data_IF_859582371244
#
_entry.id   IF_859582371244
#
_cell.length_a   1.000
_cell.length_b   1.000
_cell.length_c   1.000
_cell.angle_alpha   90.00
_cell.angle_beta   90.00
_cell.angle_gamma   90.00
#
_symmetry.space_group_name_H-M   'P 1'
#
loop_
_entity.id
_entity.type
_entity.pdbx_description
1 polymer ?
#
# COMPACT_ATOMS: atom_id res chain seq x y z
N UNK A 1 -32.75 -6.14 -29.88
CA UNK A 1 -32.85 -5.00 -29.00
C UNK A 1 -30.95 -5.41 -28.90
N UNK A 2 -30.80 -4.22 -28.29
CA UNK A 2 -29.41 -4.37 -27.78
C UNK A 2 -29.24 -3.53 -26.60
N UNK A 3 -29.00 -5.06 -25.33
CA UNK A 3 -28.58 -4.87 -24.45
C UNK A 3 -28.43 -3.25 -24.14
N UNK A 4 -28.93 -2.32 -22.93
CA UNK A 4 -27.89 -1.32 -22.28
C UNK A 4 -26.38 -1.89 -21.77
N UNK A 5 -25.74 -0.90 -22.29
CA UNK A 5 -24.12 -1.16 -21.74
C UNK A 5 -24.45 -1.56 -20.16
N UNK A 6 -23.64 -2.83 -20.10
CA UNK A 6 -23.47 -2.75 -18.65
C UNK A 6 -21.90 -1.68 -18.18
N UNK A 7 -22.44 -0.80 -17.45
CA UNK A 7 -21.68 0.27 -17.17
C UNK A 7 -20.69 -0.72 -16.16
N UNK A 8 -19.20 -1.45 -16.54
CA UNK A 8 -18.51 -1.50 -15.55
C UNK A 8 -18.37 -0.64 -14.11
N UNK A 9 -19.01 -0.76 -13.01
CA UNK A 9 -18.50 0.37 -12.30
C UNK A 9 -16.99 0.73 -12.41
N UNK A 10 -16.66 1.23 -13.01
CA UNK A 10 -14.90 1.31 -13.50
C UNK A 10 -14.42 2.07 -12.35
N UNK A 11 -13.86 1.61 -11.14
CA UNK A 11 -13.14 2.37 -9.85
C UNK A 11 -12.62 3.69 -10.46
N UNK A 12 -12.92 4.37 -9.95
CA UNK A 12 -12.00 5.61 -10.11
C UNK A 12 -10.55 5.87 -10.33
N UNK A 13 -10.59 6.91 -11.31
CA UNK A 13 -9.02 6.69 -11.54
C UNK A 13 -7.44 6.45 -11.16
N UNK A 14 -8.10 7.50 -9.61
CA UNK A 14 -7.45 7.80 -8.80
C UNK A 14 -7.04 6.68 -7.98
N UNK A 15 -7.73 5.99 -7.91
CA UNK A 15 -8.16 4.31 -7.29
C UNK A 15 -6.93 3.37 -7.93
N UNK A 16 -7.48 3.15 -8.22
CA UNK A 16 -6.68 2.38 -9.69
C UNK A 16 -5.15 2.50 -10.11
N UNK A 17 -4.96 3.69 -10.21
CA UNK A 17 -3.55 4.48 -9.67
C UNK A 17 -2.81 4.10 -8.63
N UNK A 18 -3.47 4.57 -7.87
CA UNK A 18 -2.83 4.39 -6.39
C UNK A 18 -2.55 2.95 -6.18
N UNK A 19 -3.43 1.77 -6.29
CA UNK A 19 -3.06 0.40 -5.96
C UNK A 19 -2.30 -0.12 -6.89
N UNK A 20 -2.26 0.99 -8.47
CA UNK A 20 -1.04 -0.06 -9.56
C UNK A 20 0.30 0.40 -9.04
N UNK A 21 0.22 1.70 -8.60
CA UNK A 21 1.77 2.03 -7.80
C UNK A 21 2.14 1.21 -6.19
N UNK A 22 1.12 1.06 -5.44
CA UNK A 22 1.14 0.54 -4.39
C UNK A 22 1.83 -0.81 -4.74
N UNK A 23 1.01 -1.71 -5.95
CA UNK A 23 1.94 -2.99 -5.95
C UNK A 23 3.28 -3.02 -6.95
N UNK A 24 3.55 -1.75 -7.79
CA UNK A 24 4.68 -1.52 -8.85
C UNK A 24 5.33 -0.86 -7.59
N UNK A 25 5.20 -0.57 -6.92
CA UNK A 25 6.14 0.75 -5.81
C UNK A 25 7.49 0.14 -5.64
N UNK A 26 8.14 -1.28 -6.17
CA UNK A 26 9.50 -1.73 -6.28
C UNK A 26 10.17 -0.89 -7.31
N UNK A 27 9.51 -1.21 -8.50
CA UNK A 27 9.49 -0.50 -9.69
C UNK A 27 10.10 0.97 -9.93
N UNK A 28 8.61 1.21 -9.22
CA UNK A 28 8.96 3.08 -9.25
C UNK A 28 9.50 4.00 -8.17
N UNK A 29 10.00 3.03 -7.32
CA UNK A 29 10.54 3.88 -6.49
C UNK A 29 11.98 3.09 -5.72
N UNK A 30 11.41 1.59 -5.54
CA UNK A 30 12.94 0.47 -4.74
C UNK A 30 14.19 0.75 -5.90
N UNK A 31 13.72 0.13 -7.42
CA UNK A 31 14.89 0.28 -8.30
C UNK A 31 15.32 1.51 -8.58
N UNK A 32 14.73 2.40 -8.94
CA UNK A 32 15.26 4.51 -8.81
C UNK A 32 16.22 4.17 -7.42
N UNK A 33 16.03 3.92 -6.39
CA UNK A 33 16.18 4.41 -5.07
C UNK A 33 17.69 3.37 -5.63
N UNK A 34 17.57 2.13 -6.11
CA UNK A 34 18.53 1.44 -6.53
C UNK A 34 20.24 1.77 -7.03
N UNK A 35 19.47 2.58 -8.27
CA UNK A 35 20.06 2.96 -9.37
C UNK A 35 20.97 4.25 -8.66
N UNK A 36 20.35 5.11 -7.98
CA UNK A 36 21.05 6.07 -7.30
C UNK A 36 21.80 6.49 -6.12
N UNK A 37 20.76 5.69 -5.20
CA UNK A 37 21.32 6.03 -3.50
C UNK A 37 21.76 4.72 -2.95
N UNK A 38 20.98 3.99 -2.97
CA UNK A 38 20.95 2.67 -1.49
C UNK A 38 21.18 1.64 -2.57
N UNK A 39 22.45 0.82 -2.40
CA UNK A 39 22.14 -0.91 -2.61
C UNK A 39 21.11 -1.77 -2.27
N UNK A 40 20.47 -2.80 -2.78
CA UNK A 40 19.69 -3.81 -2.41
C UNK A 40 20.46 -4.48 -1.41
N UNK A 41 19.01 -4.62 -0.32
CA UNK A 41 17.91 -4.84 -0.28
C UNK A 41 17.52 -3.44 0.61
N UNK A 42 18.61 -2.79 0.65
CA UNK A 42 17.76 -1.83 1.16
C UNK A 42 17.15 -0.49 1.12
N UNK A 43 17.28 -0.23 -0.54
CA UNK A 43 16.17 0.62 -1.09
C UNK A 43 14.87 0.15 -1.05
N UNK A 44 14.76 -0.78 -0.53
CA UNK A 44 13.40 -1.37 -0.58
C UNK A 44 12.25 -1.33 0.30
N UNK A 45 12.84 -0.54 1.18
CA UNK A 45 12.64 -1.04 3.09
C UNK A 45 11.35 0.21 2.92
N UNK A 46 11.63 1.52 1.72
CA UNK A 46 10.31 2.11 1.74
C UNK A 46 8.86 1.78 1.15
N UNK A 47 9.06 0.57 0.12
CA UNK A 47 7.54 -0.29 -0.95
C UNK A 47 6.95 -0.28 0.18
N UNK A 48 7.11 -1.22 1.27
CA UNK A 48 5.80 -1.53 2.19
C UNK A 48 5.11 -0.12 2.65
N UNK A 49 5.77 0.39 3.42
CA UNK A 49 5.05 1.79 3.90
C UNK A 49 4.73 2.49 3.06
N UNK A 50 5.37 2.37 2.10
CA UNK A 50 4.41 3.53 0.62
C UNK A 50 2.82 3.10 0.78
N UNK A 51 3.08 1.79 -0.02
CA UNK A 51 1.88 0.95 -0.05
C UNK A 51 0.75 0.65 1.23
N UNK A 52 1.66 0.49 1.96
CA UNK A 52 0.61 0.93 3.52
C UNK A 52 -0.27 2.55 3.50
N UNK A 53 0.51 3.94 3.15
CA UNK A 53 0.73 4.80 3.38
C UNK A 53 -0.57 4.89 2.00
N UNK A 54 -0.38 4.59 1.09
CA UNK A 54 -1.55 4.66 0.22
C UNK A 54 -2.99 3.91 0.66
N UNK A 55 -3.26 2.88 1.25
CA UNK A 55 -3.70 2.04 1.47
C UNK A 55 -4.60 2.81 2.84
N UNK A 56 -4.02 3.40 3.48
CA UNK A 56 -4.33 4.19 4.58
C UNK A 56 -5.34 5.46 4.30
N UNK A 57 -4.65 6.23 3.07
CA UNK A 57 -4.84 7.28 2.38
C UNK A 57 -6.47 7.01 2.17
N UNK A 58 -6.64 5.92 1.09
CA UNK A 58 -7.84 5.39 0.43
C UNK A 58 -9.19 5.08 1.95
N UNK A 59 -8.41 4.55 2.81
CA UNK A 59 -9.38 3.87 3.98
C UNK A 59 -10.41 5.26 4.86
N UNK A 60 -9.18 6.52 4.53
CA UNK A 60 -9.63 7.51 5.03
C UNK A 60 -10.49 8.58 4.25
N UNK A 61 -10.84 8.02 3.01
CA UNK A 61 -11.78 9.07 1.81
C UNK A 61 -12.69 8.18 1.97
N UNK A 62 -13.09 6.51 2.10
CA UNK A 62 -14.26 5.31 2.08
C UNK A 62 -14.10 4.97 1.08
N UNK A 63 -12.85 4.70 0.75
CA UNK A 63 -12.27 3.79 -0.39
C UNK A 63 -11.90 2.77 -0.22
N UNK A 64 -13.22 1.59 -0.08
CA UNK A 64 -12.77 -0.01 0.13
C UNK A 64 -11.76 -0.80 -0.30
N UNK A 65 -12.10 -0.57 -2.07
CA UNK A 65 -11.57 -1.36 -2.71
C UNK A 65 -10.25 -0.69 -3.14
N UNK A 66 -9.44 0.32 -2.92
CA UNK A 66 -8.17 1.09 -2.92
C UNK A 66 -7.80 0.78 -1.82
N UNK A 67 -8.88 0.57 -0.62
CA UNK A 67 -7.69 0.49 0.81
C UNK A 67 -6.96 -0.94 0.78
N UNK A 68 -8.54 -2.29 -0.12
CA UNK A 68 -7.52 -3.24 0.03
C UNK A 68 -6.63 -3.46 -0.48
N UNK A 69 -6.55 -3.23 -2.04
CA UNK A 69 -5.17 -3.07 -2.85
C UNK A 69 -4.38 -2.50 -2.02
N UNK A 70 -4.22 -1.45 -1.42
CA UNK A 70 -3.22 -1.00 -0.80
C UNK A 70 -2.67 -2.04 -0.01
N UNK A 71 -3.80 -2.77 1.15
CA UNK A 71 -3.13 -3.52 1.95
C UNK A 71 -2.31 -4.91 1.18
N UNK A 72 -3.33 -5.44 0.55
CA UNK A 72 -2.25 -6.07 -0.33
C UNK A 72 -0.75 -6.26 -0.76
N UNK A 73 -0.71 -4.92 -1.52
CA UNK A 73 0.14 -4.39 -1.80
C UNK A 73 1.37 -4.48 -0.72
N UNK A 74 1.28 -3.68 0.79
CA UNK A 74 1.76 -3.42 1.37
C UNK A 74 2.32 -4.83 1.77
N UNK A 75 1.65 -5.92 2.19
CA UNK A 75 2.26 -7.43 2.78
C UNK A 75 3.05 -7.65 1.81
N UNK A 76 2.99 -8.13 0.00
CA UNK A 76 3.86 -8.16 -0.37
C UNK A 76 4.84 -7.53 -0.96
N UNK A 77 5.15 -6.16 -0.80
CA UNK A 77 6.44 -5.61 -0.51
C UNK A 77 6.89 -6.53 0.36
N UNK A 78 6.20 -5.76 1.82
CA UNK A 78 7.11 -6.91 2.85
C UNK A 78 7.36 -7.81 2.86
N UNK A 79 7.28 -9.30 2.01
CA UNK A 79 7.25 -10.43 1.84
C UNK A 79 8.75 -10.37 0.85
N UNK A 80 8.70 -9.36 -0.50
CA UNK A 80 9.67 -9.03 -0.80
C UNK A 80 10.39 -8.82 -0.56
N UNK A 81 11.23 -8.00 0.17
CA UNK A 81 11.95 -7.41 1.71
C UNK A 81 12.05 -8.25 2.35
N UNK A 82 11.54 -9.15 2.96
CA UNK A 82 11.97 -10.03 3.35
C UNK A 82 13.14 -10.91 2.74
N UNK A 83 12.59 -11.47 1.48
CA UNK A 83 12.94 -12.62 0.73
C UNK A 83 14.32 -11.54 0.08
N UNK A 84 14.72 -10.68 0.07
CA UNK A 84 15.55 -9.64 -0.41
C UNK A 84 16.91 -9.55 0.47
N UNK A 85 16.11 -9.34 1.78
CA UNK A 85 17.02 -9.31 2.92
C UNK A 85 17.54 -11.05 3.27
N UNK A 86 16.72 -12.01 3.22
CA UNK A 86 16.97 -13.26 3.67
C UNK A 86 18.51 -14.12 2.54
N UNK A 87 17.75 -13.28 1.63
CA UNK A 87 19.23 -13.67 -0.29
C UNK A 87 20.38 -12.95 0.81
N UNK A 88 20.86 -11.75 0.69
CA UNK A 88 21.58 -10.80 1.15
C UNK A 88 22.31 -11.38 2.54
N UNK A 89 21.70 -11.89 3.63
CA UNK A 89 22.36 -12.56 4.73
C UNK A 89 22.66 -13.88 4.65
N UNK A 90 22.26 -14.53 3.65
CA UNK A 90 22.46 -15.85 3.38
C UNK A 90 23.48 -15.94 2.33
N UNK A 91 23.66 -14.69 1.73
CA UNK A 91 25.02 -14.85 0.40
C UNK A 91 25.94 -15.55 0.40
N UNK A 92 26.80 -15.76 1.85
CA UNK A 92 27.61 -17.59 2.02
C UNK A 92 27.33 -18.57 1.42
N UNK A 93 26.10 -18.81 1.67
CA UNK A 93 25.24 -19.89 1.34
C UNK A 93 24.20 -20.20 0.11
N UNK A 94 25.43 -20.40 -1.42
CA UNK A 94 24.91 -20.35 -2.29
C UNK A 94 23.57 -20.82 -2.80
N UNK A 95 23.20 -21.80 -1.99
CA UNK A 95 22.07 -22.47 -2.43
C UNK A 95 20.36 -21.33 -1.36
N UNK A 96 21.00 -21.47 -0.39
CA UNK A 96 19.95 -20.63 0.36
C UNK A 96 19.77 -19.24 -0.36
N UNK A 97 20.83 -18.70 -0.65
CA UNK A 97 20.44 -17.45 -1.21
C UNK A 97 19.69 -17.10 -2.69
N UNK A 98 20.08 -18.63 -3.39
CA UNK A 98 19.47 -18.51 -4.85
C UNK A 98 17.98 -18.96 -4.31
N UNK A 99 17.59 -19.66 -3.57
CA UNK A 99 16.01 -19.85 -3.03
C UNK A 99 15.85 -18.66 -2.86
N UNK A 100 15.92 -17.49 -1.61
CA UNK A 100 15.31 -16.44 -1.83
C UNK A 100 15.15 -15.17 -2.60
N UNK A 101 16.48 -15.27 -3.77
CA UNK A 101 16.47 -14.38 -4.80
C UNK A 101 15.28 -14.71 -5.91
N UNK A 102 15.12 -15.86 -6.27
CA UNK A 102 14.54 -16.23 -7.10
C UNK A 102 12.77 -16.33 -6.57
N UNK A 103 12.64 -16.65 -5.05
CA UNK A 103 11.16 -15.87 -4.60
C UNK A 103 11.00 -14.53 -4.43
N UNK A 104 12.49 -13.78 -4.55
CA UNK A 104 11.55 -12.57 -4.43
C UNK A 104 11.22 -11.73 -6.08
N UNK A 105 12.06 -12.62 -6.60
CA UNK A 105 12.09 -12.23 -8.23
C UNK A 105 10.53 -12.55 -8.73
N UNK A 106 10.14 -13.61 -8.19
CA UNK A 106 8.47 -14.32 -8.73
C UNK A 106 7.27 -13.30 -7.93
N UNK A 107 7.87 -12.88 -6.69
CA UNK A 107 7.22 -11.88 -6.03
C UNK A 107 6.89 -10.47 -6.66
N UNK A 108 8.53 -10.85 -7.32
CA UNK A 108 8.09 -9.07 -7.40
C UNK A 108 7.16 -8.96 -8.81
N UNK A 109 7.47 -10.24 -9.88
CA UNK A 109 6.57 -10.34 -11.01
C UNK A 109 5.21 -10.52 -10.90
N UNK A 110 4.79 -11.49 -10.01
CA UNK A 110 3.35 -11.32 -9.57
C UNK A 110 2.93 -10.18 -9.02
N UNK A 111 3.40 -8.95 -8.58
CA UNK A 111 2.94 -7.83 -7.59
C UNK A 111 2.92 -7.03 -8.84
N UNK A 112 3.85 -6.80 -10.21
CA UNK A 112 3.52 -5.86 -11.10
C UNK A 112 2.00 -6.53 -12.44
N UNK A 113 1.84 -8.30 -12.47
CA UNK A 113 0.71 -8.66 -12.60
C UNK A 113 -0.14 -7.59 -12.21
N UNK A 114 -0.38 -7.64 -10.76
CA UNK A 114 -1.59 -6.85 -9.67
C UNK A 114 -1.43 -5.62 -10.09
N UNK A 115 -0.28 -4.78 -10.67
CA UNK A 115 -0.05 -3.27 -10.88
C UNK A 115 -1.05 -3.12 -12.17
N UNK A 116 -0.91 -4.25 -13.04
CA UNK A 116 -1.39 -4.15 -14.00
C UNK A 116 -2.93 -3.95 -14.13
N UNK A 117 -3.07 -5.33 -13.34
CA UNK A 117 -4.84 -5.69 -13.45
C UNK A 117 -5.26 -4.54 -12.51
N UNK A 118 -4.70 -4.14 -11.71
CA UNK A 118 -5.36 -2.46 -10.74
C UNK A 118 -4.98 -1.37 -11.51
N UNK A 119 -4.34 -1.47 -12.13
CA UNK A 119 -4.47 -0.08 -13.41
C UNK A 119 -5.24 0.02 -14.51
N UNK A 120 -5.63 -1.63 -14.67
CA UNK A 120 -7.25 -1.93 -15.55
C UNK A 120 -8.00 -1.63 -15.36
N UNK A 121 -8.61 -1.58 -13.86
CA UNK A 121 -9.44 -1.74 -13.11
C UNK A 121 -9.74 -2.80 -12.62
N UNK A 122 -9.77 -3.95 -12.89
CA UNK A 122 -9.46 -5.32 -12.16
C UNK A 122 -9.11 -5.43 -11.05
N UNK A 123 -10.08 -6.40 -10.60
CA UNK A 123 -9.71 -7.26 -8.85
C UNK A 123 -8.46 -8.00 -9.06
N UNK A 124 -7.82 -7.31 -8.08
CA UNK A 124 -6.49 -8.33 -7.99
C UNK A 124 -6.82 -9.13 -6.75
N UNK A 125 -6.53 -10.57 -6.48
CA UNK A 125 -5.87 -11.10 -5.48
C UNK A 125 -5.13 -12.27 -5.23
N UNK A 126 -4.35 -12.19 -4.15
CA UNK A 126 -3.38 -12.81 -4.39
C UNK A 126 -3.66 -14.28 -4.07
N UNK A 127 -3.49 -15.52 -4.30
CA UNK A 127 -3.28 -16.67 -3.67
C UNK A 127 -2.85 -16.80 -2.33
N UNK A 128 -3.51 -17.11 -1.44
CA UNK A 128 -3.38 -17.44 -0.07
C UNK A 128 -3.73 -16.04 0.92
N UNK A 129 -3.71 -15.69 0.46
CA UNK A 129 -3.70 -14.22 1.74
C UNK A 129 -4.80 -13.17 1.41
N UNK A 130 -5.36 -12.89 0.25
CA UNK A 130 -7.04 -12.56 -0.19
C UNK A 130 -7.72 -12.21 1.13
N UNK A 131 -8.22 -13.97 1.68
CA UNK A 131 -9.52 -13.57 2.31
C UNK A 131 -8.91 -13.48 3.92
N UNK A 132 -7.90 -13.35 4.22
CA UNK A 132 -7.27 -12.92 5.47
C UNK A 132 -7.35 -11.61 5.09
N UNK A 133 -6.78 -10.68 4.32
CA UNK A 133 -6.57 -9.53 4.43
C UNK A 133 -7.41 -8.88 4.05
N UNK A 134 -8.55 -9.52 3.31
CA UNK A 134 -10.09 -9.20 3.17
C UNK A 134 -10.74 -8.71 4.27
N UNK A 135 -10.66 -9.57 5.17
CA UNK A 135 -10.95 -9.43 6.82
C UNK A 135 -10.14 -8.51 7.16
N UNK A 136 -9.64 -8.50 7.26
CA UNK A 136 -8.50 -7.44 8.20
C UNK A 136 -8.89 -5.99 7.95
N UNK A 137 -8.89 -5.72 6.25
CA UNK A 137 -9.39 -4.38 5.91
C UNK A 137 -10.76 -4.47 6.22
N UNK A 138 -11.72 -4.55 6.02
CA UNK A 138 -13.20 -4.32 6.35
C UNK A 138 -13.57 -4.55 7.74
N UNK A 139 -12.31 -5.01 8.64
CA UNK A 139 -12.21 -4.65 10.12
C UNK A 139 -11.69 -2.97 10.31
N UNK A 140 -10.57 -3.14 9.39
CA UNK A 140 -9.99 -1.35 9.56
C UNK A 140 -10.75 -0.47 8.77
N UNK A 141 -11.21 -0.53 8.12
CA UNK A 141 -12.53 0.32 7.58
C UNK A 141 -13.60 0.79 8.39
N UNK A 142 -14.33 -0.29 9.74
CA UNK A 142 -14.85 0.06 10.87
C UNK A 142 -14.58 0.22 12.48
N UNK A 143 -12.93 0.66 12.10
CA UNK A 143 -11.94 1.46 13.61
C UNK A 143 -12.59 2.88 12.89
N UNK A 144 -12.89 3.65 14.02
CA UNK A 144 -13.20 5.08 14.05
C UNK A 144 -11.52 5.67 14.32
N UNK A 145 -11.10 6.23 13.53
CA UNK A 145 -10.01 7.14 13.55
C UNK A 145 -9.89 8.33 14.97
N UNK A 146 -8.60 7.26 15.98
CA UNK A 146 -8.46 8.32 16.98
C UNK A 146 -7.91 9.43 16.29
N UNK A 147 -8.90 10.26 16.23
CA UNK A 147 -8.55 11.58 15.92
C UNK A 147 -7.53 12.63 17.03
N UNK A 148 -6.47 13.00 16.64
CA UNK A 148 -5.56 13.39 17.38
C UNK A 148 -6.30 14.46 17.71
N UNK A 149 -6.65 14.63 19.43
CA UNK A 149 -6.92 15.45 20.01
C UNK A 149 -5.88 16.15 20.58
N UNK A 150 -4.81 16.50 19.90
CA UNK A 150 -3.57 17.15 21.01
C UNK A 150 -3.11 18.46 19.42
N UNK A 151 -4.66 18.66 18.36
CA UNK A 151 -3.88 20.12 17.89
C UNK A 151 -5.05 21.12 18.02
N UNK A 152 -6.57 20.24 18.69
CA UNK A 152 -8.03 21.29 19.45
C UNK A 152 -7.68 21.45 20.83
N UNK A 153 -6.72 21.58 21.99
CA UNK A 153 -6.48 21.81 22.70
C UNK A 153 -5.60 22.81 23.26
N UNK A 154 -5.36 23.63 22.10
CA UNK A 154 -4.20 25.05 22.39
C UNK A 154 -5.24 26.06 21.59
N UNK A 155 -6.09 26.31 20.93
CA UNK A 155 -7.28 27.04 20.71
C UNK A 155 -8.66 27.80 21.19
N UNK A 156 -8.06 27.31 22.90
CA UNK A 156 -9.99 27.71 23.48
C UNK A 156 -9.12 28.23 25.12
N UNK A 157 -8.15 28.86 24.96
CA UNK A 157 -7.57 30.27 26.12
C UNK A 157 -6.92 31.50 26.50
N UNK A 158 -7.40 32.11 25.05
CA UNK A 158 -7.46 33.30 25.30
C UNK A 158 -8.38 34.54 24.47
N UNK A 159 -9.23 34.77 25.24
CA UNK A 159 -10.31 35.86 25.22
C UNK A 159 -11.69 36.14 25.97
N UNK A 160 -11.14 36.33 26.71
CA UNK A 160 -12.51 36.00 27.89
C UNK A 160 -11.81 36.95 29.44
N UNK A 161 -11.49 38.23 28.74
CA UNK A 161 -11.17 39.23 29.70
C UNK A 161 -10.71 40.74 28.93
N UNK A 162 -12.43 41.11 28.85
CA UNK A 162 -12.67 42.45 28.43
C UNK A 162 -13.79 43.21 28.79
N UNK A 163 -14.79 43.21 29.68
CA UNK A 163 -15.96 43.77 30.30
C UNK A 163 -15.37 45.35 29.94
N UNK A 164 -16.49 46.41 29.76
CA UNK A 164 -18.13 46.36 29.78
C UNK A 164 -18.40 47.48 28.75
N UNK A 165 -19.66 47.35 28.66
CA UNK A 165 -20.26 48.61 28.07
C UNK A 165 -20.69 49.76 28.84
N UNK A 166 -20.26 50.94 28.71
CA UNK A 166 -20.70 52.24 28.47
C UNK A 166 -19.66 53.34 28.48
#
# INVERSE_FOLDING_TARGET
MLEPDQETEQYPRIERWGSAVAHGSVAFVGIPITIILLNLPWSLLGCPVLSYMIARSFRRRGRVWGAYQGMQASVIQLLLLVCAVTAHLTSGFQVISNVFSFGAFLLFVYSMWAALDTWLGDDFDYIGISKLLGYVSAKNMGRPEVRRRWVTMGQNKTDDKGGMPR
#
